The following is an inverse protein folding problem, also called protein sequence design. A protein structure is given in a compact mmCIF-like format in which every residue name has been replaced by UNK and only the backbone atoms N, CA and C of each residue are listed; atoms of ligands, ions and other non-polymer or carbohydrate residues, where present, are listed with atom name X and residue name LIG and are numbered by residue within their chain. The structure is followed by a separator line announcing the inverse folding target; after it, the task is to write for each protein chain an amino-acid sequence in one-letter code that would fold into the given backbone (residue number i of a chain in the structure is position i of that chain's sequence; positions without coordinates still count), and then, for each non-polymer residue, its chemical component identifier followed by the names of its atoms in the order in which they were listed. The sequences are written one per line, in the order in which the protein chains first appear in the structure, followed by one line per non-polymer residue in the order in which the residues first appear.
data_IF_147206954867
#
_entry.id   IF_147206954867
#
_cell.length_a   1.000
_cell.length_b   1.000
_cell.length_c   1.000
_cell.angle_alpha   90.00
_cell.angle_beta   90.00
_cell.angle_gamma   90.00
#
_symmetry.space_group_name_H-M   'P 1'
#
loop_
_entity.id
_entity.type
_entity.pdbx_description
1 polymer ?
#
# COMPACT_ATOMS: atom_id res chain seq x y z
N UNK A 1 9.11 4.43 1.24
CA UNK A 1 7.86 3.95 1.84
C UNK A 1 6.98 3.61 0.75
N UNK A 2 6.14 4.34 0.16
CA UNK A 2 5.02 4.98 -0.57
C UNK A 2 5.84 4.40 -1.97
N UNK A 3 6.69 4.31 -2.11
CA UNK A 3 7.41 3.34 -3.40
C UNK A 3 6.85 1.76 -3.79
N UNK A 4 7.11 1.30 -2.36
CA UNK A 4 7.35 -0.35 -2.18
C UNK A 4 5.88 -0.41 -1.92
N UNK A 5 4.46 0.71 -1.54
CA UNK A 5 3.29 -0.16 -1.73
C UNK A 5 2.90 -0.03 -3.06
N UNK A 6 3.41 0.99 -4.02
CA UNK A 6 2.78 1.66 -5.24
C UNK A 6 3.29 0.37 -5.80
N UNK A 7 4.52 -0.31 -6.19
CA UNK A 7 4.85 -1.56 -6.76
C UNK A 7 4.19 -2.80 -6.05
N UNK A 8 3.90 -2.56 -5.34
CA UNK A 8 3.05 -4.12 -4.74
C UNK A 8 1.37 -3.63 -5.49
N UNK A 9 1.14 -2.66 -5.15
CA UNK A 9 -0.60 -2.44 -6.04
C UNK A 9 -0.25 -2.70 -7.44
N UNK A 10 1.08 -2.20 -8.18
CA UNK A 10 1.22 -2.85 -9.60
C UNK A 10 1.28 -4.00 -9.85
N UNK A 11 2.34 -4.82 -9.28
CA UNK A 11 2.02 -6.27 -9.62
C UNK A 11 0.85 -7.07 -9.14
N UNK A 12 0.12 -7.20 -7.69
CA UNK A 12 -1.14 -7.50 -7.18
C UNK A 12 -2.18 -7.30 -7.43
N UNK A 13 -2.44 -5.93 -8.45
CA UNK A 13 -3.86 -5.71 -8.33
C UNK A 13 -3.71 -5.52 -10.19
N UNK A 14 -2.40 -5.03 -10.68
CA UNK A 14 -2.34 -4.43 -11.68
C UNK A 14 -2.77 -2.56 -12.30
N UNK A 15 -3.00 -2.52 -10.80
CA UNK A 15 -2.81 -0.93 -10.91
C UNK A 15 -1.87 -0.30 -10.81
N UNK A 16 -1.15 0.23 -11.78
CA UNK A 16 -0.52 1.76 -12.21
C UNK A 16 -0.68 2.88 -11.29
N UNK A 17 0.22 2.32 -9.98
CA UNK A 17 0.17 2.71 -8.91
C UNK A 17 0.97 3.82 -8.68
N UNK A 18 2.31 3.52 -9.54
CA UNK A 18 3.34 4.62 -9.77
C UNK A 18 2.57 5.72 -10.34
N UNK A 19 2.17 5.75 -11.74
CA UNK A 19 1.65 6.72 -12.35
C UNK A 19 0.21 7.63 -11.86
N UNK A 20 -0.03 6.96 -10.79
CA UNK A 20 -1.48 7.55 -10.05
C UNK A 20 -1.44 8.30 -8.58
N UNK A 21 -2.59 9.42 -8.93
CA UNK A 21 -2.67 10.46 -7.64
C UNK A 21 -3.34 9.27 -6.37
N UNK A 22 -2.41 9.75 -5.22
CA UNK A 22 -3.05 8.58 -4.33
C UNK A 22 -5.26 8.59 -3.88
N UNK A 23 -5.48 9.85 -4.54
CA UNK A 23 -6.73 9.73 -4.70
C UNK A 23 -7.40 8.40 -5.75
N UNK A 24 -6.61 8.84 -6.58
CA UNK A 24 -6.99 8.19 -7.74
C UNK A 24 -6.91 5.96 -7.27
N UNK A 25 -5.41 6.13 -6.54
CA UNK A 25 -4.83 4.60 -5.48
C UNK A 25 -6.15 4.62 -4.95
N UNK A 26 -6.71 5.77 -4.08
CA UNK A 26 -7.98 5.05 -2.78
C UNK A 26 -9.04 4.98 -3.50
N UNK A 27 -9.56 4.95 -5.02
CA UNK A 27 -10.90 4.90 -5.38
C UNK A 27 -10.40 3.73 -6.36
N UNK A 28 -9.43 2.90 -6.73
CA UNK A 28 -9.17 1.64 -7.28
C UNK A 28 -9.56 0.65 -6.21
N UNK A 29 -9.00 1.41 -4.36
CA UNK A 29 -9.09 0.59 -3.97
C UNK A 29 -10.19 0.18 -3.55
N UNK A 30 -11.36 0.93 -3.54
CA UNK A 30 -12.89 0.24 -3.48
C UNK A 30 -13.60 -0.85 -4.53
N UNK A 31 -12.41 -0.88 -5.95
CA UNK A 31 -13.10 -1.97 -6.09
C UNK A 31 -12.37 -3.51 -5.58
N UNK A 32 -11.86 -3.61 -4.54
CA UNK A 32 -11.04 -4.57 -3.98
C UNK A 32 -11.28 -5.32 -3.10
N UNK A 33 -11.95 -6.53 -2.66
CA UNK A 33 -12.04 -7.47 -1.33
C UNK A 33 -11.73 -7.05 -0.16
N UNK A 34 -10.98 -5.74 0.27
CA UNK A 34 -10.61 -5.02 1.27
C UNK A 34 -11.07 -4.53 2.51
N UNK A 35 -10.84 -5.33 3.76
CA UNK A 35 -11.59 -4.38 5.03
C UNK A 35 -11.30 -2.75 4.77
N UNK A 36 -12.43 -1.88 5.59
CA UNK A 36 -12.57 -0.54 5.68
C UNK A 36 -10.89 -0.21 6.64
N UNK A 37 -10.90 -0.49 7.39
CA UNK A 37 -9.40 -0.74 8.28
C UNK A 37 -8.16 -0.07 7.20
N UNK A 38 -8.04 -1.40 6.81
CA UNK A 38 -7.08 -1.73 5.82
C UNK A 38 -6.97 -0.67 4.38
N UNK A 39 -7.78 0.01 4.04
CA UNK A 39 -8.12 0.59 3.22
C UNK A 39 -7.81 2.25 3.56
N UNK A 40 -8.24 2.62 4.71
CA UNK A 40 -7.84 3.69 5.57
C UNK A 40 -6.67 3.59 5.70
N UNK A 41 -5.78 2.85 6.31
CA UNK A 41 -4.43 2.54 6.87
C UNK A 41 -3.65 2.89 5.38
N UNK A 42 -4.03 2.21 4.22
CA UNK A 42 -3.19 2.31 3.33
C UNK A 42 -3.56 4.02 2.71
N UNK A 43 -4.38 4.82 2.69
CA UNK A 43 -5.08 6.03 2.44
C UNK A 43 -3.76 6.66 3.45
N UNK A 44 -3.61 6.41 4.83
CA UNK A 44 -2.83 7.76 5.53
C UNK A 44 -1.44 7.26 5.14
N UNK A 45 -0.67 5.77 4.80
CA UNK A 45 0.32 5.66 4.32
C UNK A 45 0.88 6.83 3.12
N UNK A 46 -0.39 6.63 1.87
CA UNK A 46 0.07 6.71 1.11
C UNK A 46 0.10 8.69 0.78
N UNK A 47 -0.91 9.04 1.43
CA UNK A 47 -0.76 10.56 2.54
C UNK A 47 0.55 11.56 2.65
N UNK A 48 0.57 10.71 3.91
CA UNK A 48 1.85 10.57 4.95
C UNK A 48 3.15 10.40 4.03
N UNK A 49 3.94 9.33 3.23
CA UNK A 49 4.83 9.65 2.14
C UNK A 49 4.45 10.82 0.96
N UNK A 50 3.49 11.27 0.46
CA UNK A 50 3.62 12.07 -0.73
C UNK A 50 3.77 13.68 0.69
N UNK A 51 3.36 14.18 1.87
CA UNK A 51 3.43 14.69 2.54
C UNK A 51 5.32 14.73 3.12
N UNK A 52 5.98 13.75 3.54
CA UNK A 52 6.93 13.95 3.77
C UNK A 52 7.87 14.39 2.09
N UNK A 53 7.59 13.82 0.84
CA UNK A 53 8.54 13.70 0.00
C UNK A 53 8.08 15.23 -0.27
N UNK A 54 7.37 16.24 -0.07
CA UNK A 54 7.14 17.61 -0.28
C UNK A 54 7.57 18.27 1.09
N UNK A 55 7.64 17.62 2.07
CA UNK A 55 7.67 19.18 3.37
C UNK A 55 9.56 18.54 3.97
N UNK A 56 10.34 18.33 2.97
CA UNK A 56 11.47 17.64 3.91
C UNK A 56 11.16 17.18 5.17
N UNK A 57 10.24 16.93 5.66
CA UNK A 57 10.13 15.78 6.80
C UNK A 57 10.24 14.65 7.09
N UNK A 58 11.05 14.36 7.73
CA UNK A 58 11.17 13.13 7.70
C UNK A 58 10.80 12.23 8.98
N UNK A 59 9.80 11.26 8.47
CA UNK A 59 9.01 10.79 9.63
C UNK A 59 9.67 10.06 10.76
N UNK A 60 9.35 10.34 12.00
CA UNK A 60 10.34 9.79 13.14
C UNK A 60 10.43 8.14 13.24
N UNK A 61 11.45 7.40 13.96
CA UNK A 61 11.40 6.25 13.81
C UNK A 61 10.37 5.59 14.09
N UNK A 62 9.56 5.63 14.81
CA UNK A 62 8.50 5.09 15.60
C UNK A 62 7.26 5.01 14.49
N UNK A 63 6.98 6.46 13.49
CA UNK A 63 6.05 6.46 12.53
C UNK A 63 6.35 5.71 11.57
N UNK A 64 7.64 5.57 10.89
CA UNK A 64 8.67 4.90 10.02
C UNK A 64 8.11 3.14 10.32
N UNK A 65 8.17 2.68 11.80
CA UNK A 65 7.70 1.13 11.79
C UNK A 65 6.13 1.10 12.04
N UNK A 66 5.63 1.96 11.72
CA UNK A 66 4.33 1.54 12.22
C UNK A 66 3.72 1.76 10.64
N UNK A 67 3.85 2.41 10.02
CA UNK A 67 3.60 3.20 8.52
C UNK A 67 4.33 0.90 7.56
N UNK A 68 5.52 0.69 8.13
CA UNK A 68 6.13 -0.29 7.69
C UNK A 68 5.34 -1.65 8.19
N UNK A 69 4.70 -1.72 9.44
CA UNK A 69 4.17 -2.58 9.80
C UNK A 69 2.55 -2.91 9.21
N UNK A 70 1.79 -1.85 8.97
CA UNK A 70 0.98 -1.35 8.12
C UNK A 70 0.94 -1.69 6.48
N UNK A 71 1.93 -1.63 5.86
CA UNK A 71 2.19 -2.07 4.84
C UNK A 71 2.24 -3.69 4.67
N UNK A 72 2.69 -3.68 5.51
CA UNK A 72 3.54 -5.78 5.75
C UNK A 72 2.07 -6.34 6.18
N UNK A 73 1.48 -5.75 6.88
CA UNK A 73 0.04 -6.24 7.19
C UNK A 73 -0.59 -6.33 5.89
N UNK A 74 -0.99 -5.26 5.38
CA UNK A 74 -2.11 -5.20 3.93
C UNK A 74 -1.80 -6.66 3.10
N UNK A 75 0.28 -6.21 2.72
CA UNK A 75 0.84 -7.42 1.99
C UNK A 75 -0.16 -8.54 1.74
N UNK A 76 0.72 -9.29 3.60
CA UNK A 76 0.46 -10.83 3.87
C UNK A 76 -1.59 -10.74 4.11
N UNK A 77 -2.11 -9.67 3.73
CA UNK A 77 -3.48 -9.87 4.07
C UNK A 77 -4.47 -10.51 2.78
N UNK A 78 -3.47 -9.40 2.07
CA UNK A 78 -3.74 -8.85 0.86
C UNK A 78 -3.14 -10.34 -0.55
N UNK A 79 -2.18 -10.62 -0.27
CA UNK A 79 -1.16 -11.64 -0.56
C UNK A 79 -2.15 -12.60 -1.18
N UNK A 80 -2.25 -13.06 -2.63
CA UNK A 80 -3.48 -13.92 -3.27
C UNK A 80 -2.48 -15.23 -2.65
N UNK A 81 -3.84 -15.86 -2.06
CA UNK A 81 -3.27 -17.29 -1.10
C UNK A 81 -2.82 -17.73 -2.74
N UNK A 82 -1.50 -17.73 -2.70
CA UNK A 82 -0.93 -18.81 -3.75
C UNK A 82 -1.64 -20.21 -3.65
N UNK A 83 -2.24 -20.27 -5.07
CA UNK A 83 -2.78 -21.47 -5.02
C UNK A 83 -1.61 -22.33 -4.92
N UNK A 84 -1.77 -23.36 -4.55
CA UNK A 84 -0.45 -24.24 -4.52
C UNK A 84 -0.55 -24.59 -5.89
N UNK A 85 0.15 -24.37 -6.99
CA UNK A 85 0.41 -25.16 -8.28
C UNK A 85 1.73 -25.71 -7.68
N UNK A 86 1.02 -26.97 -7.65
CA UNK A 86 2.78 -28.16 -7.31
C UNK A 86 3.08 -28.37 -8.79
N UNK A 87 3.98 -29.19 -8.81
CA UNK A 87 5.32 -29.65 -10.28
C UNK A 87 6.53 -28.57 -10.21
N UNK A 88 7.36 -29.36 -9.97
CA UNK A 88 7.99 -30.49 -10.27
C UNK A 88 8.78 -31.17 -9.13
#
# INVERSE_FOLDING_TARGET
MTDILRAYLEGAFQTPAMDRTTAEISMELKSLSITMDQRLGLRVVLEDGDLAKFAKLEPTDSERLKDFDRVRDFVLATKPMETREGGK
#
